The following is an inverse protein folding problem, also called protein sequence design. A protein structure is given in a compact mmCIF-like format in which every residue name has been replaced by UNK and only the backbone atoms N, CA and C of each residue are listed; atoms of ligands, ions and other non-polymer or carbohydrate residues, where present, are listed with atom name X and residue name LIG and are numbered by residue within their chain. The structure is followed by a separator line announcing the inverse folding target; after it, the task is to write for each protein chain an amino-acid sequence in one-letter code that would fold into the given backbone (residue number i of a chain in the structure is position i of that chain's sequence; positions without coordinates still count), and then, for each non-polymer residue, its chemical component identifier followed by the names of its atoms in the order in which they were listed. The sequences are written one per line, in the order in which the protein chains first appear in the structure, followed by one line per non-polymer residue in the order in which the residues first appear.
data_IF_987279736478
#
_entry.id   IF_987279736478
#
_cell.length_a   1.000
_cell.length_b   1.000
_cell.length_c   1.000
_cell.angle_alpha   90.00
_cell.angle_beta   90.00
_cell.angle_gamma   90.00
#
_symmetry.space_group_name_H-M   'P 1'
#
loop_
_entity.id
_entity.type
_entity.pdbx_description
1 polymer ?
#
# COMPACT_ATOMS: atom_id res chain seq x y z
N UNK A 1 11.45 -0.95 28.22
CA UNK A 1 10.19 -1.02 28.00
C UNK A 1 10.55 0.73 27.55
N UNK A 2 9.62 0.97 26.41
CA UNK A 2 9.57 2.32 25.56
C UNK A 2 8.17 2.92 26.45
N UNK A 3 8.77 4.03 27.46
CA UNK A 3 7.18 4.93 28.07
C UNK A 3 6.53 5.59 27.15
N UNK A 4 5.43 6.11 27.24
CA UNK A 4 4.79 6.62 26.42
C UNK A 4 5.06 8.33 27.29
N UNK A 5 5.89 9.16 26.26
CA UNK A 5 5.71 10.58 26.86
C UNK A 5 4.78 11.28 26.98
N UNK A 6 5.20 12.30 28.42
CA UNK A 6 3.84 12.96 28.97
C UNK A 6 3.07 14.22 27.85
N UNK A 7 3.67 14.35 27.00
CA UNK A 7 2.90 14.88 25.59
C UNK A 7 2.25 14.23 24.75
N UNK A 8 1.88 12.83 24.79
CA UNK A 8 1.08 12.00 24.23
C UNK A 8 0.40 11.30 25.88
N UNK A 9 0.35 11.41 26.86
CA UNK A 9 -0.46 10.94 28.03
C UNK A 9 -1.07 12.56 27.88
N UNK A 10 -0.98 13.77 28.18
CA UNK A 10 -1.93 14.24 27.54
C UNK A 10 -3.16 15.06 26.46
N UNK A 11 -2.26 14.26 25.80
CA UNK A 11 -3.26 13.99 24.72
C UNK A 11 -4.61 13.29 24.83
N UNK A 12 -4.80 11.99 26.14
CA UNK A 12 -5.55 11.44 26.03
C UNK A 12 -6.67 12.10 27.36
N UNK A 13 -7.49 12.26 26.98
CA UNK A 13 -8.88 13.03 28.26
C UNK A 13 -8.97 12.08 29.43
N UNK A 14 -8.75 12.12 30.37
CA UNK A 14 -8.48 10.90 32.03
C UNK A 14 -10.23 10.95 31.66
N UNK A 15 -10.27 9.51 31.70
CA UNK A 15 -11.56 8.34 31.92
C UNK A 15 -11.58 7.92 33.32
N UNK A 16 -12.90 7.99 34.20
CA UNK A 16 -12.92 7.49 35.26
C UNK A 16 -12.81 6.21 35.90
N UNK A 17 -13.49 5.41 34.52
CA UNK A 17 -12.83 3.65 34.43
C UNK A 17 -11.78 3.77 33.77
N UNK A 18 -11.15 2.49 33.85
CA UNK A 18 -9.82 1.88 33.40
C UNK A 18 -9.92 1.72 31.70
N UNK A 19 -11.32 0.66 31.93
CA UNK A 19 -11.84 0.38 30.17
C UNK A 19 -12.18 0.87 29.18
N UNK A 20 -12.40 2.52 29.86
CA UNK A 20 -12.91 3.81 29.07
C UNK A 20 -11.38 4.61 28.59
N UNK A 21 -10.20 4.72 29.26
CA UNK A 21 -9.30 5.03 28.99
C UNK A 21 -8.17 3.94 28.28
N UNK A 22 -8.69 2.93 27.94
CA UNK A 22 -7.82 1.95 27.23
C UNK A 22 -8.38 1.95 25.85
N UNK A 23 -9.64 2.18 25.55
CA UNK A 23 -10.41 2.50 24.40
C UNK A 23 -10.28 4.09 23.90
N UNK A 24 -9.78 5.16 24.80
CA UNK A 24 -9.93 6.20 23.80
C UNK A 24 -8.50 6.12 23.96
N UNK A 25 -7.35 4.88 24.45
CA UNK A 25 -5.72 4.71 23.95
C UNK A 25 -6.58 4.51 22.46
N UNK A 26 -7.03 2.98 22.10
CA UNK A 26 -6.98 2.49 20.74
C UNK A 26 -7.65 3.11 20.30
N UNK A 27 -8.70 3.89 20.12
CA UNK A 27 -9.34 5.01 19.04
C UNK A 27 -7.81 5.82 18.60
N UNK A 28 -7.32 6.67 19.64
CA UNK A 28 -6.22 7.01 19.26
C UNK A 28 -5.18 6.66 18.47
N UNK A 29 -4.77 5.61 19.05
CA UNK A 29 -3.79 4.44 18.06
C UNK A 29 -4.00 4.05 17.01
N UNK A 30 -5.38 4.04 16.77
CA UNK A 30 -5.82 3.99 15.25
C UNK A 30 -5.02 4.98 14.01
N UNK A 31 -4.49 5.98 14.27
CA UNK A 31 -3.36 6.18 13.72
C UNK A 31 -2.14 5.37 13.22
N UNK A 32 -2.03 4.05 13.67
CA UNK A 32 -1.31 3.38 13.24
C UNK A 32 -1.93 2.42 12.01
N UNK A 33 -2.62 1.92 12.18
CA UNK A 33 -3.52 1.82 10.71
C UNK A 33 -3.69 2.51 9.58
N UNK A 34 -3.54 4.42 9.85
CA UNK A 34 -3.63 5.15 8.65
C UNK A 34 -2.22 4.94 8.30
N UNK A 35 -1.44 5.24 9.33
CA UNK A 35 0.17 5.58 8.84
C UNK A 35 0.88 4.26 8.32
N UNK A 36 0.46 2.99 8.79
CA UNK A 36 0.74 1.65 7.63
C UNK A 36 -0.30 1.74 6.46
N UNK A 37 -1.50 2.18 6.22
CA UNK A 37 -2.17 2.08 4.97
C UNK A 37 -1.50 3.03 3.73
N UNK A 38 -1.29 4.31 4.61
CA UNK A 38 0.14 5.32 3.85
C UNK A 38 1.01 5.12 3.10
N UNK A 39 2.29 3.96 4.72
CA UNK A 39 3.07 3.62 4.18
C UNK A 39 2.61 2.36 2.68
N UNK A 40 1.65 1.24 2.70
CA UNK A 40 1.61 0.27 1.69
C UNK A 40 0.96 1.01 0.63
N UNK A 41 0.26 2.54 0.36
CA UNK A 41 -0.05 3.53 -0.89
C UNK A 41 0.88 4.07 -1.26
N UNK A 42 1.92 4.75 -0.69
CA UNK A 42 2.86 4.83 -1.18
C UNK A 42 4.31 3.90 -1.74
N UNK A 43 4.23 2.81 -1.18
CA UNK A 43 4.68 1.62 -1.76
C UNK A 43 4.09 1.12 -3.00
N UNK A 44 2.97 0.87 -3.24
CA UNK A 44 2.29 0.28 -3.84
C UNK A 44 2.74 1.84 -5.52
N UNK A 45 2.59 3.34 -5.23
CA UNK A 45 2.16 3.77 -6.52
C UNK A 45 3.67 3.79 -6.71
N UNK A 46 4.79 3.82 -5.88
CA UNK A 46 6.41 3.91 -6.53
C UNK A 46 6.76 2.93 -6.87
N UNK A 47 5.91 1.94 -6.96
CA UNK A 47 6.66 0.45 -7.43
C UNK A 47 7.03 0.82 -8.45
N UNK A 48 7.84 0.24 -9.07
CA UNK A 48 8.39 -0.11 -10.34
C UNK A 48 8.90 -1.19 -10.86
N UNK A 49 8.73 -1.62 -11.95
CA UNK A 49 9.10 -3.00 -12.60
C UNK A 49 10.84 -2.85 -12.82
N UNK A 50 11.46 -3.98 -12.04
CA UNK A 50 12.66 -4.14 -12.04
C UNK A 50 13.35 -4.78 -13.03
N UNK A 51 14.64 -4.78 -13.74
CA UNK A 51 15.02 -5.73 -15.31
C UNK A 51 15.26 -7.46 -14.50
N UNK A 52 15.89 -7.49 -13.06
CA UNK A 52 16.11 -8.52 -12.73
C UNK A 52 15.03 -9.35 -11.95
N UNK A 53 13.44 -8.98 -12.26
CA UNK A 53 12.69 -9.47 -11.80
C UNK A 53 11.80 -9.85 -13.02
N UNK A 54 11.09 -11.31 -13.07
CA UNK A 54 9.98 -11.26 -14.03
C UNK A 54 8.54 -10.67 -13.48
N UNK A 55 7.58 -10.46 -14.61
CA UNK A 55 6.69 -9.46 -14.50
C UNK A 55 5.69 -10.41 -13.67
N UNK A 56 5.68 -11.70 -14.34
CA UNK A 56 4.47 -12.33 -12.60
C UNK A 56 5.11 -12.09 -11.34
N UNK A 57 6.33 -12.30 -10.70
CA UNK A 57 6.50 -11.85 -9.45
C UNK A 57 6.25 -10.20 -9.00
N UNK A 58 6.52 -9.60 -10.08
CA UNK A 58 5.74 -7.90 -10.08
C UNK A 58 4.42 -7.78 -9.89
N UNK A 59 3.93 -8.61 -10.52
CA UNK A 59 2.32 -8.21 -9.89
C UNK A 59 2.12 -9.11 -9.08
N UNK A 60 2.46 -10.46 -8.54
CA UNK A 60 2.47 -11.11 -7.17
C UNK A 60 2.81 -10.03 -6.46
N UNK A 61 4.05 -9.09 -6.20
CA UNK A 61 3.97 -8.27 -5.16
C UNK A 61 3.42 -7.18 -4.94
N UNK A 62 2.74 -6.20 -6.47
CA UNK A 62 1.66 -5.07 -6.43
C UNK A 62 0.32 -6.11 -5.64
N UNK A 63 0.09 -7.12 -6.14
CA UNK A 63 -1.47 -7.27 -5.59
C UNK A 63 -0.82 -7.91 -3.84
N UNK A 64 -0.07 -8.75 -3.44
CA UNK A 64 0.01 -8.65 -2.27
C UNK A 64 -0.22 -7.38 -1.22
N UNK A 65 0.39 -6.33 -1.67
CA UNK A 65 0.32 -5.06 -1.14
C UNK A 65 -1.42 -4.21 -1.15
N UNK A 66 -1.86 -4.47 -2.26
CA UNK A 66 -3.57 -4.40 -2.52
C UNK A 66 -3.67 -4.82 -1.42
N UNK A 67 -3.84 -6.75 -1.41
CA UNK A 67 -4.74 -7.25 -0.26
C UNK A 67 -4.09 -6.86 0.89
N UNK A 68 -3.02 -6.06 1.62
CA UNK A 68 -3.08 -6.08 2.94
C UNK A 68 -3.81 -4.15 2.47
N UNK A 69 -3.58 -3.47 1.87
CA UNK A 69 -4.73 -2.87 2.29
C UNK A 69 -6.03 -2.60 2.29
N UNK A 70 -6.71 -3.60 1.62
CA UNK A 70 -8.15 -4.41 1.29
C UNK A 70 -8.22 -4.51 3.21
N UNK A 71 -7.05 -5.31 3.75
CA UNK A 71 -7.45 -5.81 5.29
C UNK A 71 -7.57 -4.50 6.16
N UNK A 72 -7.28 -3.17 5.64
CA UNK A 72 -7.39 -2.15 5.94
C UNK A 72 -8.31 -1.26 5.76
N UNK A 73 -9.04 -1.69 5.36
CA UNK A 73 -9.95 -1.02 4.86
C UNK A 73 -10.34 -0.32 3.16
N UNK A 74 -8.93 -0.10 3.22
CA UNK A 74 -8.80 0.77 1.52
C UNK A 74 -8.51 -0.16 0.53
N UNK A 75 -9.59 -0.36 0.23
CA UNK A 75 -9.94 -1.00 -0.77
C UNK A 75 -9.13 -0.47 -2.16
N UNK A 76 -8.47 -0.85 -3.36
CA UNK A 76 -8.09 -0.02 -4.41
C UNK A 76 -8.91 -0.91 -5.88
N UNK A 77 -9.83 0.22 -6.46
CA UNK A 77 -10.17 -0.31 -7.53
C UNK A 77 -9.65 -1.23 -8.61
N UNK A 78 -9.95 -1.88 -9.26
CA UNK A 78 -9.28 -2.66 -10.26
C UNK A 78 -9.18 -2.50 -11.38
N UNK A 79 -9.81 -1.19 -11.78
CA UNK A 79 -9.28 -0.34 -12.73
C UNK A 79 -7.75 0.46 -12.69
N UNK A 80 -8.40 1.32 -11.30
CA UNK A 80 -6.88 2.04 -10.93
C UNK A 80 -5.40 1.12 -10.51
N UNK A 81 -5.68 -0.25 -10.19
CA UNK A 81 -4.67 -1.18 -9.99
C UNK A 81 -4.13 -1.65 -11.53
N UNK A 82 -5.37 -2.29 -12.61
CA UNK A 82 -4.86 -2.13 -14.02
C UNK A 82 -3.78 -0.88 -14.30
N UNK A 83 -4.44 0.09 -14.26
CA UNK A 83 -3.31 1.12 -14.74
C UNK A 83 -1.95 1.53 -13.84
N UNK A 84 -2.09 1.10 -12.89
CA UNK A 84 -0.83 1.17 -12.25
C UNK A 84 0.20 0.19 -12.20
N UNK A 85 -0.45 -1.34 -12.43
CA UNK A 85 0.70 -2.06 -13.25
C UNK A 85 0.93 -2.31 -14.39
N UNK A 86 0.65 -1.44 -15.52
CA UNK A 86 0.70 -0.89 -16.53
C UNK A 86 2.02 0.03 -16.64
N UNK A 87 1.70 1.00 -15.69
CA UNK A 87 2.49 1.69 -16.12
C UNK A 87 3.84 1.88 -15.03
N UNK A 88 4.00 0.42 -14.33
CA UNK A 88 5.13 0.19 -13.57
C UNK A 88 6.58 -0.28 -14.30
N UNK A 89 5.91 -0.57 -15.81
CA UNK A 89 7.52 -0.88 -16.34
C UNK A 89 8.36 0.29 -17.16
N UNK A 90 9.51 0.73 -17.21
CA UNK A 90 10.36 1.64 -17.63
C UNK A 90 9.80 1.78 -19.31
N UNK A 91 9.76 2.73 -19.65
CA UNK A 91 9.02 3.30 -21.31
C UNK A 91 9.47 2.09 -22.27
N UNK A 92 10.99 2.21 -21.83
CA UNK A 92 11.94 1.24 -22.79
C UNK A 92 11.70 0.01 -23.06
N UNK A 93 10.93 -0.80 -22.12
CA UNK A 93 10.74 -1.99 -22.31
C UNK A 93 9.49 -2.63 -22.90
N UNK A 94 7.91 -1.29 -22.70
CA UNK A 94 6.87 -1.33 -23.18
C UNK A 94 7.18 -0.96 -24.69
N UNK A 95 7.52 -0.20 -24.96
CA UNK A 95 8.23 -0.49 -26.72
C UNK A 95 8.20 -1.65 -27.59
N UNK A 96 8.90 -2.00 -26.57
CA UNK A 96 10.47 -3.67 -27.35
C UNK A 96 8.49 -4.33 -27.48
N UNK A 97 8.29 -4.62 -26.32
CA UNK A 97 6.79 -5.50 -25.89
C UNK A 97 5.75 -5.43 -27.22
N UNK A 98 5.69 -4.17 -27.14
CA UNK A 98 4.67 -3.72 -27.79
C UNK A 98 4.65 -4.04 -29.61
N UNK A 99 5.77 -3.72 -29.86
CA UNK A 99 5.95 -4.03 -31.35
C UNK A 99 6.50 -5.36 -31.31
N UNK A 100 6.47 -6.06 -30.25
CA UNK A 100 6.65 -7.67 -30.58
C UNK A 100 5.13 -8.29 -30.89
N UNK A 101 4.17 -7.61 -29.68
CA UNK A 101 3.17 -8.05 -30.30
C UNK A 101 2.55 -7.62 -31.60
N UNK A 102 2.55 -6.29 -31.68
CA UNK A 102 1.89 -5.98 -33.37
C UNK A 102 2.74 -6.97 -34.50
N UNK A 103 3.76 -6.89 -34.14
CA UNK A 103 4.58 -7.70 -35.33
C UNK A 103 4.06 -9.47 -35.31
N UNK A 104 3.39 -9.50 -34.67
CA UNK A 104 3.14 -11.28 -33.85
C UNK A 104 1.32 -11.27 -34.87
N UNK A 105 0.80 -10.02 -34.77
CA UNK A 105 -0.54 -9.60 -35.00
C UNK A 105 -0.87 -9.65 -36.41
N UNK A 106 0.29 -8.66 -36.93
CA UNK A 106 0.43 -9.08 -38.31
C UNK A 106 0.66 -10.26 -39.36
N UNK A 107 0.88 -11.51 -38.71
CA UNK A 107 0.69 -12.63 -39.49
C UNK A 107 -0.39 -13.61 -38.90
#
# INVERSE_FOLDING_TARGET
MKTLSDTVRGAIPEKALASEYLQSIAEKFTTNDKIEASMLLDKLTSMKFSMNQNMREHLMEMMNIQGQLANLDMRVDEGFFIQLAFKSPPDQHFESLKTTYNTQKDK
#
